data_IF_568527987425
#
_entry.id   IF_568527987425
#
_cell.length_a   1.000
_cell.length_b   1.000
_cell.length_c   1.000
_cell.angle_alpha   90.00
_cell.angle_beta   90.00
_cell.angle_gamma   90.00
#
_symmetry.space_group_name_H-M   'P 1'
#
loop_
_entity.id
_entity.type
_entity.pdbx_description
1 polymer ?
#
# COMPACT_ATOMS: atom_id res chain seq x y z
N UNK A 1 16.69 -18.29 -2.65
CA UNK A 1 17.02 -18.61 -1.42
C UNK A 1 15.57 -18.95 -1.12
N UNK A 2 15.15 -20.69 -1.49
CA UNK A 2 14.08 -21.48 -0.65
C UNK A 2 14.19 -21.09 0.60
N UNK A 3 12.91 -21.01 0.89
CA UNK A 3 12.27 -21.35 2.48
C UNK A 3 12.03 -22.73 2.48
N UNK A 4 13.01 -23.77 3.13
CA UNK A 4 12.87 -24.99 2.74
C UNK A 4 11.61 -25.40 3.62
N UNK A 5 10.76 -26.37 3.06
CA UNK A 5 9.64 -26.30 3.68
C UNK A 5 8.08 -26.09 3.80
N UNK A 6 8.54 -25.26 2.90
CA UNK A 6 7.14 -24.30 2.64
C UNK A 6 6.12 -24.58 1.56
N UNK A 7 4.66 -25.46 1.67
CA UNK A 7 3.98 -25.67 0.33
C UNK A 7 3.31 -24.29 0.10
N UNK A 8 2.72 -24.36 -1.42
CA UNK A 8 1.84 -22.78 -1.97
C UNK A 8 0.74 -22.54 -1.27
N UNK A 9 0.27 -23.75 -0.29
CA UNK A 9 -0.67 -23.12 0.38
C UNK A 9 -0.62 -22.51 1.24
N UNK A 10 0.78 -22.63 2.35
CA UNK A 10 1.07 -22.06 3.34
C UNK A 10 1.81 -20.67 2.84
N UNK A 11 2.18 -20.96 1.58
CA UNK A 11 2.94 -19.48 1.14
C UNK A 11 1.71 -18.19 0.68
N UNK A 12 0.17 -18.71 0.42
CA UNK A 12 -0.44 -17.97 0.32
C UNK A 12 -1.17 -17.50 1.56
N UNK A 13 -1.44 -18.39 2.69
CA UNK A 13 -1.60 -17.93 3.81
C UNK A 13 -1.02 -17.04 4.69
N UNK A 14 0.08 -16.97 4.38
CA UNK A 14 1.45 -16.42 5.29
C UNK A 14 1.75 -14.95 4.18
N UNK A 15 1.12 -14.99 3.18
CA UNK A 15 1.66 -13.82 2.32
C UNK A 15 1.57 -12.20 2.70
N UNK A 16 0.01 -12.49 3.27
CA UNK A 16 0.27 -11.08 4.23
C UNK A 16 0.20 -10.70 5.71
N UNK A 17 0.93 -11.80 6.03
CA UNK A 17 1.47 -11.87 7.49
C UNK A 17 2.69 -11.20 7.69
N UNK A 18 2.80 -10.18 8.13
CA UNK A 18 4.02 -9.38 8.55
C UNK A 18 4.83 -9.85 8.84
N UNK A 19 5.25 -11.47 9.84
CA UNK A 19 6.49 -11.95 10.21
C UNK A 19 6.90 -13.61 9.46
N UNK A 20 6.26 -13.60 8.14
CA UNK A 20 6.48 -14.26 7.47
C UNK A 20 6.39 -14.46 5.50
N UNK A 21 5.63 -13.14 5.89
CA UNK A 21 5.27 -12.77 4.48
C UNK A 21 6.66 -11.98 3.33
N UNK A 22 6.22 -11.23 2.71
CA UNK A 22 7.59 -10.26 2.01
C UNK A 22 6.56 -9.20 1.24
N UNK A 23 7.90 -8.21 1.19
CA UNK A 23 7.29 -6.95 0.00
C UNK A 23 7.99 -7.59 -1.61
N UNK A 24 6.96 -7.89 -1.82
CA UNK A 24 6.89 -7.67 -3.72
C UNK A 24 7.52 -6.78 -4.24
N UNK A 25 6.43 -5.57 -3.91
CA UNK A 25 6.60 -4.15 -4.32
C UNK A 25 5.89 -3.39 -3.50
N UNK A 26 5.92 -2.18 -3.69
CA UNK A 26 5.35 -0.68 -3.05
C UNK A 26 4.86 0.22 -4.43
N UNK A 27 3.16 0.44 -4.25
CA UNK A 27 3.15 1.64 -5.14
C UNK A 27 2.93 2.87 -4.54
N UNK A 28 3.48 4.43 -5.46
CA UNK A 28 3.58 4.97 -4.44
C UNK A 28 3.24 6.28 -5.23
N UNK A 29 2.17 7.59 -4.70
CA UNK A 29 2.15 8.69 -5.49
C UNK A 29 2.37 9.67 -3.96
N UNK A 30 3.27 10.59 -4.65
CA UNK A 30 3.95 11.82 -3.84
C UNK A 30 3.31 13.12 -4.23
N UNK A 31 2.56 13.72 -3.64
CA UNK A 31 2.35 14.98 -3.95
C UNK A 31 2.86 16.26 -3.32
N UNK A 32 2.75 17.32 -3.45
CA UNK A 32 3.26 18.79 -3.07
C UNK A 32 2.12 19.87 -3.66
N UNK A 33 1.51 20.74 -3.10
CA UNK A 33 0.64 21.38 -3.08
C UNK A 33 -0.23 21.01 -4.34
N UNK A 34 -0.59 19.51 -4.11
CA UNK A 34 -1.97 18.96 -4.75
C UNK A 34 -1.06 18.72 -6.41
N UNK A 35 0.39 18.69 -6.42
CA UNK A 35 0.86 18.64 -7.55
C UNK A 35 1.50 16.85 -7.17
N UNK A 36 1.60 16.21 -8.19
CA UNK A 36 1.77 15.01 -8.27
C UNK A 36 3.43 15.07 -8.96
N UNK A 37 4.28 15.17 -7.89
CA UNK A 37 6.49 15.36 -8.07
C UNK A 37 6.27 14.32 -8.01
N UNK A 38 6.06 12.86 -8.01
CA UNK A 38 6.70 11.53 -7.94
C UNK A 38 5.54 10.34 -8.37
N UNK A 39 5.23 9.39 -9.33
CA UNK A 39 4.44 8.60 -8.83
C UNK A 39 5.49 7.00 -9.64
N UNK A 40 4.90 5.81 -9.37
CA UNK A 40 5.47 4.82 -9.28
C UNK A 40 5.71 3.84 -8.56
N UNK A 41 6.25 2.23 -8.83
CA UNK A 41 6.37 1.30 -8.13
C UNK A 41 7.96 1.19 -7.58
N UNK A 42 8.36 1.02 -6.01
CA UNK A 42 9.21 0.41 -5.66
C UNK A 42 9.08 -1.77 -6.34
N UNK A 43 10.46 -2.12 -5.99
CA UNK A 43 10.52 -3.50 -6.06
C UNK A 43 10.51 -4.07 -7.95
N UNK A 44 10.96 -3.21 -8.85
CA UNK A 44 10.91 -3.25 -10.20
C UNK A 44 12.20 -2.89 -10.78
N UNK A 45 12.67 -3.64 -11.57
CA UNK A 45 14.31 -3.17 -12.83
C UNK A 45 13.22 -2.32 -13.70
N UNK A 46 14.06 -1.54 -14.04
CA UNK A 46 13.43 -0.44 -14.73
C UNK A 46 13.62 -0.76 -16.51
N UNK A 47 14.45 -1.92 -16.21
CA UNK A 47 14.93 -2.37 -17.93
C UNK A 47 14.29 -3.60 -18.47
N UNK A 48 14.01 -4.01 -17.53
CA UNK A 48 13.00 -5.99 -17.75
C UNK A 48 11.38 -5.66 -17.32
N UNK A 49 11.05 -4.49 -16.46
CA UNK A 49 10.05 -4.32 -15.52
C UNK A 49 9.64 -5.42 -15.12
N UNK A 50 10.62 -6.57 -14.72
CA UNK A 50 10.38 -7.49 -13.72
C UNK A 50 10.24 -7.31 -12.16
N UNK A 51 9.90 -7.79 -11.40
CA UNK A 51 10.27 -7.87 -9.97
C UNK A 51 11.23 -7.96 -9.35
N UNK A 52 12.39 -7.15 -8.84
CA UNK A 52 13.53 -7.47 -8.48
C UNK A 52 13.90 -8.85 -7.40
N UNK A 53 13.30 -9.10 -6.57
CA UNK A 53 12.71 -9.65 -5.04
C UNK A 53 13.66 -9.86 -3.99
N UNK A 54 14.64 -8.21 -4.50
CA UNK A 54 15.31 -7.95 -3.03
C UNK A 54 14.48 -7.14 -2.19
N UNK A 55 13.66 -7.37 -1.56
CA UNK A 55 12.98 -7.27 -0.52
C UNK A 55 13.59 -5.90 0.75
N UNK A 56 15.24 -6.20 0.45
CA UNK A 56 16.04 -5.29 1.49
C UNK A 56 16.02 -3.55 0.38
N UNK A 57 16.12 -3.96 -1.16
CA UNK A 57 16.33 -2.71 -1.73
C UNK A 57 14.79 -2.14 -1.46
N UNK A 58 13.67 -2.84 -1.71
CA UNK A 58 12.54 -2.20 -1.52
C UNK A 58 12.03 -1.26 -0.71
N UNK A 59 12.54 -1.84 0.75
CA UNK A 59 12.27 -1.63 1.95
C UNK A 59 13.45 0.02 1.99
N UNK A 60 14.81 -0.49 1.56
CA UNK A 60 15.40 1.20 1.77
C UNK A 60 15.06 2.44 1.04
N UNK A 61 14.43 1.73 -0.30
CA UNK A 61 13.62 2.88 -1.53
C UNK A 61 12.25 3.49 -0.93
N UNK A 62 12.03 2.92 0.05
CA UNK A 62 10.10 3.39 0.31
C UNK A 62 10.81 4.34 1.59
N UNK A 63 11.68 4.11 2.83
CA UNK A 63 11.96 4.83 3.84
C UNK A 63 12.65 5.50 3.09
N UNK A 64 13.37 5.86 2.42
CA UNK A 64 14.43 6.99 1.39
C UNK A 64 12.99 7.86 1.13
N UNK A 65 12.14 7.46 0.53
CA UNK A 65 11.50 8.59 0.08
C UNK A 65 10.39 9.28 1.20
N UNK A 66 10.36 8.79 2.21
CA UNK A 66 10.51 9.42 3.52
C UNK A 66 11.16 10.12 4.53
N UNK A 67 12.28 10.76 3.79
CA UNK A 67 13.78 11.25 4.12
C UNK A 67 13.42 12.72 3.63
N UNK A 68 13.01 13.27 4.91
CA UNK A 68 12.16 14.18 4.90
C UNK A 68 11.03 15.06 5.44
N UNK A 69 10.27 13.87 5.68
CA UNK A 69 8.96 14.03 6.11
C UNK A 69 8.31 14.26 7.45
N UNK A 70 8.23 15.44 7.37
CA UNK A 70 7.78 15.98 8.97
C UNK A 70 6.33 15.70 9.22
N UNK A 71 6.31 14.65 10.05
CA UNK A 71 5.07 14.48 11.15
C UNK A 71 4.04 15.16 11.82
N UNK A 72 4.35 16.83 11.58
CA UNK A 72 3.39 17.52 11.62
C UNK A 72 2.48 18.05 10.20
N UNK A 73 3.24 18.47 9.12
CA UNK A 73 3.02 18.73 8.27
C UNK A 73 2.32 18.02 7.00
N UNK A 74 3.33 16.76 6.95
CA UNK A 74 2.97 15.92 5.61
C UNK A 74 2.32 14.77 6.29
N UNK A 75 1.65 13.54 5.55
CA UNK A 75 0.81 12.69 5.25
C UNK A 75 1.15 11.54 4.78
N UNK A 76 0.66 10.38 5.33
CA UNK A 76 0.83 9.09 4.84
C UNK A 76 -0.70 8.97 4.53
N UNK A 77 -1.29 8.62 2.97
CA UNK A 77 -2.72 8.32 3.21
C UNK A 77 -2.81 6.94 2.01
N UNK A 78 -3.61 6.13 2.97
CA UNK A 78 -3.82 4.94 2.39
C UNK A 78 -4.93 4.12 3.33
N UNK A 79 -5.08 2.56 2.49
CA UNK A 79 -6.73 2.30 3.17
C UNK A 79 -5.70 1.09 3.87
N UNK A 80 -6.37 0.72 5.31
CA UNK A 80 -6.25 -0.20 5.99
C UNK A 80 -4.66 -0.22 6.60
N UNK A 81 -3.63 1.06 6.57
CA UNK A 81 -2.65 1.36 7.09
C UNK A 81 -2.44 1.07 8.52
N UNK A 82 -3.28 1.16 9.33
CA UNK A 82 -2.68 0.68 11.02
C UNK A 82 -3.08 -0.40 11.30
N UNK A 83 -3.39 -1.16 10.58
CA UNK A 83 -3.46 -2.66 11.08
C UNK A 83 -2.92 -3.74 9.69
N UNK A 84 -2.47 -2.90 8.80
CA UNK A 84 -1.90 -3.89 7.56
C UNK A 84 -0.49 -3.22 6.98
N UNK A 85 -0.40 -2.18 6.23
CA UNK A 85 0.87 -1.95 5.27
C UNK A 85 1.62 -1.44 6.54
N UNK A 86 2.04 -0.57 7.18
CA UNK A 86 3.18 0.16 7.99
C UNK A 86 3.16 -0.60 9.13
N UNK A 87 2.75 -1.43 9.99
CA UNK A 87 2.89 -2.63 10.61
C UNK A 87 3.87 -3.50 9.82
N UNK A 88 3.39 -4.09 8.44
CA UNK A 88 4.09 -5.15 8.14
C UNK A 88 5.10 -4.14 7.66
N UNK A 89 5.60 -3.44 6.70
CA UNK A 89 6.62 -2.44 6.35
C UNK A 89 7.91 -2.19 7.57
N UNK A 90 7.19 -1.72 8.89
CA UNK A 90 8.03 -1.85 9.79
C UNK A 90 8.53 -3.49 10.33
N UNK A 91 7.87 -4.06 10.65
CA UNK A 91 8.58 -6.01 10.77
C UNK A 91 9.24 -6.32 10.07
N UNK A 92 9.10 -6.31 8.52
CA UNK A 92 9.44 -6.63 7.39
C UNK A 92 11.19 -5.95 7.74
N UNK A 93 11.66 -4.47 7.83
CA UNK A 93 12.51 -3.76 7.99
C UNK A 93 13.39 -4.01 9.26
N UNK A 94 12.62 -4.48 10.31
CA UNK A 94 13.31 -5.19 11.75
C UNK A 94 14.32 -6.43 11.18
N UNK A 95 13.36 -7.29 10.63
CA UNK A 95 13.70 -8.88 9.76
C UNK A 95 14.80 -8.61 9.00
N UNK A 96 14.99 -7.25 8.22
CA UNK A 96 15.55 -7.46 6.92
C UNK A 96 16.77 -6.70 7.11
N UNK A 97 16.94 -5.88 8.60
CA UNK A 97 18.12 -4.94 9.16
C UNK A 97 18.05 -3.16 8.37
N UNK A 98 16.88 -3.09 8.01
CA UNK A 98 16.37 -1.68 7.23
C UNK A 98 16.36 -0.86 8.20
N UNK A 99 16.49 0.03 8.60
CA UNK A 99 16.54 0.65 9.92
C UNK A 99 15.50 2.26 8.89
N UNK A 100 14.53 2.19 9.20
CA UNK A 100 13.52 3.24 9.06
C UNK A 100 13.95 4.58 8.82
N UNK A 101 14.09 5.53 8.16
CA UNK A 101 14.59 6.98 8.04
C UNK A 101 13.62 7.62 9.14
N UNK A 102 12.17 7.43 9.42
CA UNK A 102 11.00 8.40 10.30
C UNK A 102 10.84 7.32 11.33
N UNK A 103 10.34 7.87 12.59
CA UNK A 103 9.12 7.28 13.31
C UNK A 103 8.07 7.86 12.84
N UNK A 104 7.40 6.91 12.45
CA UNK A 104 5.50 7.41 12.46
C UNK A 104 4.95 6.90 13.21
N UNK A 105 4.19 7.83 14.14
CA UNK A 105 3.62 7.40 15.73
C UNK A 105 2.31 6.90 14.69
N UNK A 106 1.93 5.89 15.71
CA UNK A 106 0.81 4.95 15.33
C UNK A 106 -0.46 5.27 16.12
N UNK A 107 -0.32 6.46 16.69
CA UNK A 107 -1.27 7.04 17.59
C UNK A 107 -2.83 7.03 16.63
N UNK A 108 -3.51 6.07 17.42
CA UNK A 108 -5.38 6.19 16.46
C UNK A 108 -5.59 7.29 16.73
N UNK A 109 -6.83 7.30 16.33
CA UNK A 109 -7.75 8.57 16.41
C UNK A 109 -7.79 9.69 16.04
N UNK A 110 -6.83 9.95 14.99
CA UNK A 110 -6.24 10.95 14.50
C UNK A 110 -5.81 10.88 13.13
N UNK A 111 -5.84 12.44 12.06
CA UNK A 111 -5.47 12.15 10.97
C UNK A 111 -4.18 12.75 10.57
N UNK A 112 -3.52 12.46 11.28
CA UNK A 112 -2.23 12.89 11.27
C UNK A 112 -1.17 12.45 11.87
N UNK A 113 -0.08 11.96 11.50
CA UNK A 113 0.72 12.08 10.23
C UNK A 113 0.17 11.17 9.41
N UNK A 114 -1.06 9.80 9.95
CA UNK A 114 -1.45 8.89 9.32
C UNK A 114 -2.82 8.87 8.74
N UNK A 115 -3.25 8.95 7.61
CA UNK A 115 -5.11 9.59 7.07
C UNK A 115 -5.22 7.94 6.34
N UNK A 116 -5.57 6.76 7.48
CA UNK A 116 -6.20 6.03 6.85
C UNK A 116 -7.66 6.03 6.88
N UNK A 117 -8.21 5.51 5.30
CA UNK A 117 -9.25 5.86 4.77
C UNK A 117 -10.97 4.91 5.30
N UNK A 118 -10.14 4.42 5.76
CA UNK A 118 -10.90 2.51 5.95
C UNK A 118 -11.60 3.18 7.78
N UNK A 119 -10.11 3.37 8.72
CA UNK A 119 -10.79 4.22 9.62
C UNK A 119 -11.62 5.67 9.59
N UNK A 120 -10.72 6.59 8.84
CA UNK A 120 -12.03 7.97 9.07
C UNK A 120 -13.25 7.93 8.78
N UNK A 121 -13.39 6.53 7.28
CA UNK A 121 -14.50 6.49 7.24
C UNK A 121 -15.53 6.09 8.06
N UNK A 122 -15.50 5.15 8.88
CA UNK A 122 -15.92 4.28 9.84
C UNK A 122 -15.90 5.21 11.28
N UNK A 123 -15.35 6.43 11.08
CA UNK A 123 -15.14 7.02 12.22
C UNK A 123 -14.48 6.35 13.29
N UNK A 124 -13.51 5.59 13.30
CA UNK A 124 -12.46 5.07 14.17
C UNK A 124 -13.76 3.77 14.84
N UNK A 125 -14.94 3.02 14.37
CA UNK A 125 -15.34 2.61 14.94
C UNK A 125 -14.78 0.86 15.00
N UNK A 126 -14.20 0.22 16.20
CA UNK A 126 -13.34 -0.82 15.93
C UNK A 126 -14.64 -2.06 15.71
N UNK A 127 -15.28 -1.65 15.36
CA UNK A 127 -16.46 -3.37 15.05
C UNK A 127 -16.68 -2.59 13.21
N UNK A 128 -16.60 -1.63 12.78
CA UNK A 128 -16.84 -1.61 11.68
C UNK A 128 -15.65 -1.43 10.44
N UNK A 129 -16.14 -2.59 9.43
CA UNK A 129 -14.70 -2.65 8.46
C UNK A 129 -15.55 -2.52 6.93
N UNK A 130 -14.81 -1.52 5.98
CA UNK A 130 -15.15 -1.58 4.88
C UNK A 130 -13.70 -1.81 3.85
N UNK A 131 -14.58 -2.70 2.61
CA UNK A 131 -13.40 -2.97 2.09
C UNK A 131 -13.21 -1.43 0.88
N UNK A 132 -11.65 -1.83 0.35
CA UNK A 132 -11.07 -0.15 -0.56
C UNK A 132 -12.50 -0.68 -2.16
N UNK A 133 -13.03 -1.57 -2.41
CA UNK A 133 -13.73 -1.93 -3.56
C UNK A 133 -15.32 -1.30 -3.16
N UNK A 134 -15.79 -1.78 -1.65
CA UNK A 134 -17.11 -1.49 -1.17
C UNK A 134 -17.11 0.23 -1.26
N UNK A 135 -15.94 0.49 -0.47
CA UNK A 135 -15.78 2.34 -0.40
C UNK A 135 -16.18 3.03 -1.76
N UNK A 136 -15.47 2.51 -2.50
CA UNK A 136 -14.94 3.13 -3.69
C UNK A 136 -16.88 2.88 -4.64
N UNK A 137 -17.07 1.63 -4.79
CA UNK A 137 -19.00 1.17 -5.33
C UNK A 137 -19.81 2.58 -4.61
N UNK A 138 -19.77 2.43 -2.97
CA UNK A 138 -20.32 3.98 -2.16
C UNK A 138 -20.40 5.27 -2.64
N UNK A 139 -19.01 6.06 -2.93
CA UNK A 139 -19.05 7.21 -3.52
C UNK A 139 -18.65 6.97 -5.25
N UNK A 140 -19.12 5.98 -5.88
CA UNK A 140 -19.40 6.26 -7.08
C UNK A 140 -18.15 6.04 -8.10
N UNK A 141 -16.99 5.76 -7.65
CA UNK A 141 -15.61 5.70 -8.30
C UNK A 141 -15.91 3.98 -8.63
N UNK A 142 -14.97 4.29 -9.92
CA UNK A 142 -14.12 3.10 -10.79
C UNK A 142 -13.92 2.15 -9.48
N UNK A 143 -13.94 0.54 -9.22
CA UNK A 143 -13.00 -0.12 -8.48
C UNK A 143 -11.72 -0.37 -9.66
N UNK A 144 -10.75 -0.91 -8.37
CA UNK A 144 -9.70 -1.43 -9.42
C UNK A 144 -10.15 -2.80 -9.40
N UNK A 145 -10.75 -3.61 -8.80
CA UNK A 145 -10.96 -5.02 -8.94
C UNK A 145 -11.57 -5.40 -10.23
N UNK A 146 -12.39 -4.45 -10.72
CA UNK A 146 -12.64 -4.60 -12.59
C UNK A 146 -12.07 -5.08 -13.10
N UNK A 147 -10.71 -5.16 -13.32
CA UNK A 147 -9.92 -5.95 -14.15
C UNK A 147 -8.99 -7.04 -13.67
N UNK A 148 -9.85 -8.05 -12.47
CA UNK A 148 -9.75 -9.32 -12.71
C UNK A 148 -8.81 -9.80 -11.71
N UNK A 149 -8.08 -8.65 -10.87
CA UNK A 149 -6.74 -9.19 -10.06
C UNK A 149 -7.54 -8.84 -8.50
N UNK A 150 -7.59 -9.71 -7.57
CA UNK A 150 -7.58 -9.40 -6.34
C UNK A 150 -6.40 -9.35 -5.32
N UNK A 151 -6.12 -8.96 -4.24
CA UNK A 151 -4.90 -9.45 -3.51
C UNK A 151 -4.83 -10.84 -3.29
N UNK A 152 -6.06 -11.50 -2.77
CA UNK A 152 -5.76 -13.25 -2.63
C UNK A 152 -4.90 -13.72 -4.22
N UNK A 153 -5.31 -13.06 -5.39
CA UNK A 153 -3.95 -13.86 -6.54
C UNK A 153 -2.84 -13.53 -6.79
N UNK A 154 -2.70 -12.63 -6.09
CA UNK A 154 -0.74 -12.19 -6.65
C UNK A 154 0.14 -12.94 -6.62
N UNK A 155 -0.46 -13.95 -5.24
CA UNK A 155 0.76 -15.12 -5.81
C UNK A 155 0.58 -15.81 -7.17
N UNK A 156 -0.20 -16.47 -6.83
CA UNK A 156 -0.47 -16.75 -8.56
C UNK A 156 -0.26 -16.64 -9.83
N UNK A 157 -0.41 -15.13 -9.68
CA UNK A 157 0.02 -14.08 -11.08
C UNK A 157 1.38 -14.12 -10.70
N UNK A 158 2.25 -14.12 -9.53
CA UNK A 158 3.77 -14.18 -9.98
C UNK A 158 4.07 -15.00 -10.19
N UNK A 159 3.74 -16.38 -9.86
CA UNK A 159 4.17 -17.54 -10.78
C UNK A 159 3.87 -17.83 -12.17
N UNK A 160 2.24 -17.23 -12.08
CA UNK A 160 1.98 -16.96 -13.94
C UNK A 160 2.81 -16.04 -14.71
N UNK A 161 3.85 -15.45 -14.26
CA UNK A 161 4.72 -14.02 -14.83
C UNK A 161 4.30 -12.97 -15.19
N UNK A 162 2.71 -12.81 -14.46
CA UNK A 162 2.08 -11.62 -14.55
C UNK A 162 2.32 -10.78 -14.25
N UNK A 163 3.72 -9.98 -14.51
CA UNK A 163 4.80 -9.07 -13.67
C UNK A 163 3.64 -7.81 -13.82
N UNK A 164 3.40 -7.27 -15.16
CA UNK A 164 2.92 -6.05 -15.39
C UNK A 164 1.43 -6.44 -14.40
N UNK A 165 0.42 -7.17 -14.66
CA UNK A 165 -0.74 -7.16 -14.34
C UNK A 165 -0.98 -6.66 -12.65
N UNK A 166 0.18 -7.72 -11.90
CA UNK A 166 0.70 -7.17 -10.66
C UNK A 166 1.02 -5.60 -9.97
N UNK A 167 2.01 -4.85 -11.04
CA UNK A 167 2.16 -3.72 -11.15
C UNK A 167 0.91 -3.01 -11.52
N UNK A 168 0.59 -2.80 -12.30
CA UNK A 168 -1.11 -1.75 -12.50
C UNK A 168 -2.15 -2.68 -11.61
N UNK A 169 -2.15 -3.28 -10.67
CA UNK A 169 -3.40 -3.46 -10.07
C UNK A 169 -2.58 -2.53 -8.75
N UNK A 170 -1.46 -2.88 -8.33
CA UNK A 170 -0.78 -2.22 -7.48
C UNK A 170 -1.11 -0.65 -7.53
N UNK A 171 -0.95 0.15 -8.45
CA UNK A 171 -1.11 1.47 -9.08
C UNK A 171 -2.57 1.81 -9.14
N UNK A 172 -3.60 0.83 -9.46
CA UNK A 172 -4.97 1.40 -9.54
C UNK A 172 -5.34 1.36 -8.03
N UNK A 173 -4.69 0.47 -6.96
CA UNK A 173 -5.23 0.98 -5.65
C UNK A 173 -4.94 2.07 -5.25
N UNK A 174 -3.58 2.50 -5.43
CA UNK A 174 -3.16 4.03 -5.08
C UNK A 174 -3.66 4.67 -5.04
N UNK A 175 -3.90 4.80 -6.82
CA UNK A 175 -5.01 5.71 -7.34
C UNK A 175 -6.80 5.46 -6.48
N UNK A 176 -6.93 4.43 -6.68
CA UNK A 176 -8.33 4.52 -6.10
C UNK A 176 -8.29 5.30 -4.38
N UNK A 177 -7.04 4.67 -3.80
CA UNK A 177 -6.96 5.24 -2.28
C UNK A 177 -7.06 7.07 -2.43
N UNK A 178 -6.36 7.63 -3.41
CA UNK A 178 -6.07 8.84 -3.42
C UNK A 178 -7.48 9.60 -3.93
N UNK A 179 -8.47 9.11 -4.83
CA UNK A 179 -9.38 9.47 -4.92
C UNK A 179 -10.33 9.50 -4.13
N UNK A 180 -10.18 8.52 -3.46
CA UNK A 180 -11.42 8.18 -2.08
C UNK A 180 -10.61 8.97 -1.25
N UNK A 181 -9.41 9.66 -0.89
CA UNK A 181 -9.50 10.64 0.13
C UNK A 181 -9.58 12.32 -0.20
N UNK A 182 -9.56 12.22 -1.57
CA UNK A 182 -9.79 13.87 -2.02
C UNK A 182 -11.33 13.71 -2.05
N UNK A 183 -12.29 13.16 -2.12
CA UNK A 183 -13.58 12.90 -1.60
C UNK A 183 -13.77 12.97 -0.46
N UNK A 184 -13.45 12.24 0.20
CA UNK A 184 -14.00 12.00 2.00
C UNK A 184 -13.30 13.29 2.56
N UNK A 185 -12.29 14.37 1.93
CA UNK A 185 -11.54 15.93 2.29
C UNK A 185 -12.61 17.02 1.90
N UNK A 186 -13.85 16.24 0.58
CA UNK A 186 -14.67 17.27 0.02
C UNK A 186 -13.49 18.30 -0.98
N UNK A 187 -12.33 17.36 -1.35
CA UNK A 187 -11.79 18.37 -2.14
C UNK A 187 -11.52 18.33 -3.72
N UNK A 188 -12.62 16.87 -4.00
CA UNK A 188 -12.63 17.06 -5.71
C UNK A 188 -13.68 17.63 -5.93
N UNK A 189 -13.37 17.78 -7.25
CA UNK A 189 -14.13 19.11 -8.22
C UNK A 189 -15.61 19.08 -8.20
N UNK A 190 -16.53 19.54 -7.67
CA UNK A 190 -18.27 19.40 -7.98
C UNK A 190 -18.40 18.77 -9.26
N UNK A 191 -18.97 18.13 -9.41
CA UNK A 191 -19.37 16.81 -10.34
C UNK A 191 -20.91 17.77 -10.86
N UNK A 192 -21.21 19.02 -11.27
CA UNK A 192 -22.27 19.04 -11.57
C UNK A 192 -22.57 18.72 -12.46
#
# INVERSE_FOLDING_TARGET
>A
MEVAGCSDEEYRRLALDGDFGRVLTIGVIVEHDEQIIHRGLLGRERQTMLFHLDETRTLRGFWKLLKGFNVRRDQVVGHNLFDFDLPFLYKRSVIQRVRPTIELPFTRYRSQPIFDIMHQWNKWSPRKFVSLDRLAKVLGLESSKNRGIDGGRVYDKFCEGCHQEIADYCMRDVELVRDIYYRMCFADEEVV
#
